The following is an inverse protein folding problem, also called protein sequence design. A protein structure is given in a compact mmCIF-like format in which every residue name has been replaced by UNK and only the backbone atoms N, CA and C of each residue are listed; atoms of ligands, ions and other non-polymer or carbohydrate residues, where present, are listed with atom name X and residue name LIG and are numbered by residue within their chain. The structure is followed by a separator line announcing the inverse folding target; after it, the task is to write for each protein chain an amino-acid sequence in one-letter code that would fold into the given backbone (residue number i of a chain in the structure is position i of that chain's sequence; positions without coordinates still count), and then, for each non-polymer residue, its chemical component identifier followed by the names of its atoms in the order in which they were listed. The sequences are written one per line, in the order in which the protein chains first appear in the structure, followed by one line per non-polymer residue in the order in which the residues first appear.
data_IF_532599185186
#
_entry.id   IF_532599185186
#
_cell.length_a   1.000
_cell.length_b   1.000
_cell.length_c   1.000
_cell.angle_alpha   90.00
_cell.angle_beta   90.00
_cell.angle_gamma   90.00
#
_symmetry.space_group_name_H-M   'P 1'
#
loop_
_entity.id
_entity.type
_entity.pdbx_description
1 polymer ?
#
# COMPACT_ATOMS: atom_id res chain seq x y z
N UNK A 1 -13.24 3.01 3.22
CA UNK A 1 -12.78 2.83 2.00
C UNK A 1 -11.24 3.85 1.57
N UNK A 2 -11.82 4.75 1.92
CA UNK A 2 -10.48 5.94 2.28
C UNK A 2 -9.27 5.67 2.83
N UNK A 3 -9.79 5.22 4.11
CA UNK A 3 -8.96 4.94 4.78
C UNK A 3 -7.66 3.66 4.51
N UNK A 4 -8.56 2.31 4.09
CA UNK A 4 -7.87 1.61 3.51
C UNK A 4 -7.09 1.84 2.33
N UNK A 5 -7.43 2.60 1.42
CA UNK A 5 -6.66 2.74 0.16
C UNK A 5 -5.76 3.59 0.78
N UNK A 6 -5.50 4.57 1.70
CA UNK A 6 -4.23 5.28 2.00
C UNK A 6 -3.26 4.08 3.03
N UNK A 7 -3.73 3.30 3.41
CA UNK A 7 -3.10 1.91 3.76
C UNK A 7 -2.48 1.39 2.78
N UNK A 8 -2.92 0.78 1.77
CA UNK A 8 -2.61 0.23 0.56
C UNK A 8 -1.53 0.86 -0.23
N UNK A 9 -1.62 2.40 -0.25
CA UNK A 9 -1.02 3.73 -0.85
C UNK A 9 0.43 3.74 -0.10
N UNK A 10 0.57 3.95 1.52
CA UNK A 10 1.30 4.03 1.99
C UNK A 10 2.41 2.01 2.09
N UNK A 11 1.99 1.66 2.19
CA UNK A 11 2.58 0.17 1.81
C UNK A 11 3.11 -0.05 0.57
N UNK A 12 2.61 0.30 -0.65
CA UNK A 12 2.88 0.60 -1.77
C UNK A 12 4.42 1.20 -1.99
N UNK A 13 4.42 2.47 -1.50
CA UNK A 13 5.30 3.82 -1.54
C UNK A 13 6.51 3.04 -0.84
N UNK A 14 6.58 2.40 0.37
CA UNK A 14 7.26 2.02 1.09
C UNK A 14 7.98 0.95 0.27
N UNK A 15 7.18 -0.22 -0.33
CA UNK A 15 7.63 -1.15 -0.68
C UNK A 15 8.65 -1.10 -2.09
N UNK A 16 8.04 -0.08 -2.85
CA UNK A 16 8.58 0.16 -4.37
C UNK A 16 9.78 -0.25 -4.68
N UNK A 17 10.62 -0.01 -3.90
CA UNK A 17 11.87 -0.26 -4.94
C UNK A 17 12.26 -1.78 -4.22
N UNK A 18 11.62 -2.98 -3.18
CA UNK A 18 12.02 -4.09 -3.37
C UNK A 18 10.87 -5.02 -4.50
N UNK A 19 9.62 -4.29 -4.22
CA UNK A 19 8.65 -4.46 -5.83
C UNK A 19 9.06 -4.63 -7.22
N UNK A 20 9.92 -3.59 -7.47
CA UNK A 20 10.33 -3.24 -8.84
C UNK A 20 11.60 -4.56 -9.12
N UNK A 21 11.75 -5.13 -8.44
CA UNK A 21 12.93 -6.21 -8.39
C UNK A 21 12.95 -7.34 -8.29
N UNK A 22 11.26 -7.83 -8.16
CA UNK A 22 10.52 -9.06 -8.18
C UNK A 22 9.58 -9.54 -9.53
N UNK A 23 9.77 -10.54 -9.42
CA UNK A 23 8.54 -11.31 -9.95
C UNK A 23 7.21 -11.42 -9.98
N UNK A 24 6.38 -11.76 -10.63
CA UNK A 24 4.56 -11.38 -9.98
C UNK A 24 5.01 -12.46 -8.66
N UNK A 25 5.06 -13.79 -8.74
CA UNK A 25 5.50 -14.66 -7.33
C UNK A 25 6.16 -14.05 -6.42
N UNK A 26 7.64 -13.35 -6.34
CA UNK A 26 7.90 -12.67 -5.66
C UNK A 26 7.38 -11.62 -4.73
N UNK A 27 6.69 -11.06 -5.65
CA UNK A 27 5.70 -10.00 -5.07
C UNK A 27 4.67 -10.72 -4.10
N UNK A 28 3.96 -11.49 -4.79
CA UNK A 28 3.02 -12.21 -3.97
C UNK A 28 3.73 -12.52 -2.64
N UNK A 29 5.02 -13.36 -2.60
CA UNK A 29 5.60 -13.74 -1.19
C UNK A 29 5.76 -13.02 -0.31
N UNK A 30 6.46 -11.58 -0.84
CA UNK A 30 6.49 -10.08 -0.31
C UNK A 30 5.45 -9.71 0.65
N UNK A 31 4.42 -9.66 -0.18
CA UNK A 31 3.28 -8.92 0.41
C UNK A 31 2.01 -9.85 1.82
N UNK A 32 2.39 -11.18 1.11
CA UNK A 32 1.84 -12.22 2.72
C UNK A 32 3.12 -12.30 3.58
N UNK A 33 4.16 -12.18 3.39
CA UNK A 33 5.12 -12.47 4.44
C UNK A 33 5.73 -11.36 5.19
N UNK A 34 6.89 -10.65 4.09
CA UNK A 34 7.42 -9.49 4.22
C UNK A 34 6.67 -7.79 5.37
N UNK A 35 5.20 -7.80 4.76
CA UNK A 35 4.63 -6.77 5.11
C UNK A 35 4.13 -7.39 5.96
N UNK A 36 3.32 -8.55 6.24
CA UNK A 36 3.12 -9.48 7.24
C UNK A 36 3.89 -9.01 8.69
N UNK A 37 5.03 -9.09 8.71
CA UNK A 37 6.42 -9.30 9.82
C UNK A 37 6.17 -7.96 9.98
N UNK A 38 6.35 -6.65 9.34
CA UNK A 38 6.80 -5.29 9.82
C UNK A 38 5.85 -4.86 10.25
N UNK A 39 4.32 -4.92 9.88
CA UNK A 39 3.35 -4.13 10.35
C UNK A 39 3.05 -5.18 11.64
N UNK A 40 3.09 -6.25 12.16
CA UNK A 40 2.72 -6.63 13.25
C UNK A 40 3.72 -6.49 14.55
N UNK A 41 5.12 -6.48 14.32
CA UNK A 41 5.93 -6.00 14.90
C UNK A 41 5.34 -4.34 15.37
N UNK A 42 5.09 -3.43 14.39
CA UNK A 42 5.15 -2.15 14.44
C UNK A 42 3.77 -1.35 13.79
N UNK A 43 2.76 -1.75 14.78
CA UNK A 43 1.43 -1.56 13.86
C UNK A 43 1.14 0.07 14.19
N UNK A 44 1.51 1.05 14.78
CA UNK A 44 1.42 2.41 15.01
C UNK A 44 2.35 3.04 13.64
N UNK A 45 3.70 2.13 13.60
CA UNK A 45 4.18 2.72 12.29
C UNK A 45 3.64 2.75 10.71
N UNK A 46 2.62 1.60 10.85
CA UNK A 46 1.40 1.63 9.67
C UNK A 46 0.82 2.63 9.79
N UNK A 47 0.15 3.46 10.68
CA UNK A 47 -0.63 4.55 10.85
C UNK A 47 -0.11 5.88 10.52
N UNK A 48 1.20 6.14 11.21
CA UNK A 48 1.57 7.34 10.79
C UNK A 48 2.17 7.46 9.48
N UNK A 49 2.49 6.46 8.78
CA UNK A 49 2.86 6.68 7.14
C UNK A 49 1.75 6.46 6.71
N UNK A 50 0.62 5.95 6.85
CA UNK A 50 -0.90 5.74 6.24
C UNK A 50 -1.44 7.29 6.26
N UNK A 51 -1.23 8.25 7.82
CA UNK A 51 -1.47 9.28 7.47
C UNK A 51 -1.06 10.25 6.60
N UNK A 52 0.45 10.18 6.31
CA UNK A 52 1.01 10.97 5.61
C UNK A 52 0.86 11.01 3.97
N UNK A 53 0.20 9.78 3.43
CA UNK A 53 -0.14 9.54 2.36
C UNK A 53 -1.08 10.71 2.09
N UNK A 54 -0.89 11.41 1.09
CA UNK A 54 -1.86 13.17 0.29
C UNK A 54 -2.78 12.49 -0.44
N UNK A 55 -3.73 11.55 -0.38
CA UNK A 55 -4.70 11.34 -1.78
C UNK A 55 -5.04 12.39 -2.59
N UNK A 56 -5.25 12.81 -3.31
CA UNK A 56 -5.73 13.87 -4.79
C UNK A 56 -7.33 13.21 -5.12
N UNK A 57 -8.08 13.60 -4.30
CA UNK A 57 -9.25 13.22 -4.39
C UNK A 57 -10.38 13.34 -5.68
N UNK A 58 -9.73 14.52 -6.71
CA UNK A 58 -10.19 14.23 -7.88
C UNK A 58 -9.77 13.32 -8.69
N UNK A 59 -8.40 12.35 -8.60
CA UNK A 59 -8.00 11.14 -9.39
C UNK A 59 -8.64 9.77 -8.68
N UNK A 60 -9.01 10.06 -7.30
CA UNK A 60 -9.80 9.21 -6.90
C UNK A 60 -10.98 8.74 -7.14
N UNK A 61 -11.98 10.41 -7.50
CA UNK A 61 -13.40 9.49 -7.76
C UNK A 61 -13.05 9.70 -9.62
N UNK A 62 -12.34 10.18 -10.41
CA UNK A 62 -11.95 9.28 -12.12
C UNK A 62 -11.33 8.06 -11.93
N UNK A 63 -11.18 7.25 -10.72
CA UNK A 63 -10.43 5.55 -11.12
C UNK A 63 -11.97 4.81 -10.63
N UNK A 64 -13.03 5.32 -10.22
CA UNK A 64 -14.04 4.95 -10.19
C UNK A 64 -15.16 4.27 -11.30
N UNK A 65 -14.82 5.40 -12.07
CA UNK A 65 -16.01 5.41 -13.21
C UNK A 65 -15.39 3.91 -14.33
N UNK A 66 -14.30 3.04 -13.77
CA UNK A 66 -13.64 2.34 -14.79
C UNK A 66 -13.29 1.00 -14.15
N UNK A 67 -14.43 0.98 -13.22
CA UNK A 67 -14.30 -0.67 -12.64
C UNK A 67 -15.53 -1.48 -13.45
N UNK A 68 -15.95 -1.88 -14.26
CA UNK A 68 -16.68 -2.79 -14.95
C UNK A 68 -17.39 -3.80 -13.88
#
# INVERSE_FOLDING_TARGET
MEFVFRIAMAILQQARLDLLKLDMEGMLKYFQREVRDRYENDHELLFIVANKVKLNAKKMKKSNIRFP
#
